data_IF_139861401694
#
_entry.id   IF_139861401694
#
_cell.length_a   1.000
_cell.length_b   1.000
_cell.length_c   1.000
_cell.angle_alpha   90.00
_cell.angle_beta   90.00
_cell.angle_gamma   90.00
#
_symmetry.space_group_name_H-M   'P 1'
#
loop_
_entity.id
_entity.type
_entity.pdbx_description
1 polymer ?
#
# COMPACT_ATOMS: atom_id res chain seq x y z
N UNK A 1 9.00 -4.37 15.18
CA UNK A 1 8.50 -4.72 13.52
C UNK A 1 7.14 -4.21 13.22
N UNK A 2 7.32 -4.49 11.95
CA UNK A 2 6.22 -4.11 11.45
C UNK A 2 5.75 -5.27 10.36
N UNK A 3 4.06 -5.76 11.14
CA UNK A 3 3.19 -6.69 10.33
C UNK A 3 2.75 -6.50 9.18
N UNK A 4 3.04 -7.00 8.32
CA UNK A 4 2.32 -7.28 6.61
C UNK A 4 1.01 -8.29 6.84
N UNK A 5 0.30 -7.73 6.26
CA UNK A 5 -0.94 -7.92 6.02
C UNK A 5 -1.30 -7.86 4.54
N UNK A 6 -1.69 -9.64 3.79
CA UNK A 6 -2.56 -9.42 2.47
C UNK A 6 -3.82 -9.21 3.07
N UNK A 7 -4.94 -8.36 2.26
CA UNK A 7 -6.58 -9.67 1.96
C UNK A 7 -6.19 -10.73 1.65
N UNK A 8 -7.37 -11.09 1.72
CA UNK A 8 -7.68 -12.74 0.86
C UNK A 8 -7.76 -12.39 -0.53
N UNK A 9 -8.41 -11.68 -1.39
CA UNK A 9 -8.39 -11.42 -2.85
C UNK A 9 -6.84 -10.87 -3.13
N UNK A 10 -5.74 -10.22 -2.34
CA UNK A 10 -4.50 -9.89 -2.87
C UNK A 10 -3.78 -11.03 -2.27
N UNK A 11 -4.01 -12.19 -1.60
CA UNK A 11 -3.22 -13.30 -1.00
C UNK A 11 -3.48 -14.47 -2.25
N UNK A 12 -4.35 -14.51 -2.33
CA UNK A 12 -4.89 -15.88 -3.58
C UNK A 12 -4.18 -15.30 -4.68
N UNK A 13 -3.90 -13.95 -5.03
CA UNK A 13 -3.51 -13.52 -6.51
C UNK A 13 -1.78 -13.50 -6.70
N UNK A 14 -1.63 -13.12 -5.45
CA UNK A 14 -0.14 -12.92 -5.45
C UNK A 14 0.23 -14.95 -5.38
N UNK A 15 -0.49 -15.55 -4.85
CA UNK A 15 -0.43 -17.12 -4.60
C UNK A 15 -0.25 -18.19 -6.40
N UNK A 16 -1.24 -16.87 -7.49
CA UNK A 16 -1.43 -17.59 -8.55
C UNK A 16 -0.48 -16.88 -9.37
N UNK A 17 -0.13 -15.97 -9.73
CA UNK A 17 0.80 -14.76 -10.83
C UNK A 17 2.09 -14.68 -10.08
N UNK A 18 3.03 -15.15 -10.42
CA UNK A 18 4.37 -14.82 -10.70
C UNK A 18 4.64 -12.85 -10.31
N UNK A 19 4.04 -12.38 -11.45
CA UNK A 19 4.15 -11.18 -11.57
C UNK A 19 3.63 -10.32 -10.57
N UNK A 20 2.71 -10.93 -10.36
CA UNK A 20 1.72 -9.46 -9.35
C UNK A 20 2.57 -9.49 -8.26
N UNK A 21 2.89 -11.24 -7.54
CA UNK A 21 3.66 -11.43 -6.84
C UNK A 21 4.90 -10.23 -6.52
N UNK A 22 5.72 -9.69 -7.61
CA UNK A 22 7.06 -9.33 -7.53
C UNK A 22 6.72 -7.85 -7.52
N UNK A 23 5.48 -7.39 -8.62
CA UNK A 23 4.71 -6.05 -8.39
C UNK A 23 4.23 -5.73 -6.94
N UNK A 24 3.45 -6.41 -5.87
CA UNK A 24 2.85 -6.55 -4.50
C UNK A 24 4.54 -6.03 -3.76
N UNK A 25 5.62 -7.10 -3.90
CA UNK A 25 7.27 -6.83 -3.42
C UNK A 25 7.28 -5.21 -3.66
N UNK A 26 7.58 -4.65 -5.28
CA UNK A 26 8.10 -3.45 -5.30
C UNK A 26 7.35 -2.37 -4.90
N UNK A 27 5.66 -2.74 -4.83
CA UNK A 27 4.73 -1.86 -4.55
C UNK A 27 5.35 -1.72 -2.74
N UNK A 28 5.34 -2.58 -2.42
CA UNK A 28 5.53 -2.13 -0.35
C UNK A 28 6.83 -1.57 0.04
N UNK A 29 7.83 -1.82 -1.42
CA UNK A 29 9.33 -1.60 -1.03
C UNK A 29 9.52 0.18 -1.23
N UNK A 30 8.19 0.51 -2.33
CA UNK A 30 8.11 1.97 -2.89
C UNK A 30 7.13 2.58 -0.93
N UNK A 31 6.63 1.80 -0.69
CA UNK A 31 5.57 2.70 0.24
C UNK A 31 6.27 2.98 1.72
N UNK A 32 7.50 2.35 1.69
CA UNK A 32 8.39 2.02 2.98
C UNK A 32 9.39 3.31 2.33
N UNK A 33 9.63 3.47 1.13
CA UNK A 33 10.78 4.56 0.57
C UNK A 33 9.82 5.80 0.44
N UNK A 34 8.50 5.87 1.39
CA UNK A 34 7.81 7.23 0.42
C UNK A 34 7.38 7.50 -0.33
N UNK A 35 7.43 6.93 -1.16
CA UNK A 35 7.34 6.66 -2.63
C UNK A 35 6.22 7.24 -3.11
N UNK A 36 5.34 8.23 -3.23
CA UNK A 36 3.72 8.74 -3.50
C UNK A 36 4.19 8.87 -5.14
N UNK A 37 4.74 8.64 -6.16
CA UNK A 37 4.80 9.28 -7.42
C UNK A 37 3.19 8.79 -8.31
N UNK A 38 2.63 7.73 -7.86
CA UNK A 38 1.13 7.39 -8.63
C UNK A 38 -0.09 7.73 -7.51
N UNK A 39 -0.05 8.53 -6.27
CA UNK A 39 -0.83 8.77 -5.89
C UNK A 39 -1.23 9.98 -6.24
N UNK A 40 -2.00 10.99 -6.15
CA UNK A 40 -2.83 12.13 -6.48
C UNK A 40 -1.83 13.31 -5.96
N UNK A 41 -2.10 14.59 -6.12
CA UNK A 41 -1.10 15.25 -5.33
C UNK A 41 -1.22 15.95 -4.12
N UNK A 42 -2.68 15.64 -3.89
CA UNK A 42 -3.32 15.78 -2.38
C UNK A 42 -3.51 14.55 -1.73
N UNK A 43 -3.31 13.74 -1.96
CA UNK A 43 -3.10 12.51 -1.51
C UNK A 43 -1.84 12.28 -0.99
N UNK A 44 -0.63 12.87 -1.87
CA UNK A 44 0.97 12.55 -1.98
C UNK A 44 1.15 13.21 -1.03
N UNK A 45 0.20 14.97 -0.73
CA UNK A 45 0.94 15.84 0.37
C UNK A 45 0.15 15.53 1.82
N UNK A 46 -1.16 15.01 1.70
CA UNK A 46 -1.65 14.45 3.27
C UNK A 46 -0.77 12.90 3.46
N UNK A 47 -0.21 12.46 2.49
CA UNK A 47 1.02 10.94 2.82
C UNK A 47 2.21 11.84 3.41
N UNK A 48 2.30 13.05 3.03
CA UNK A 48 3.92 13.70 3.75
C UNK A 48 3.51 14.18 5.16
N UNK A 49 2.32 14.73 5.19
CA UNK A 49 1.79 15.33 6.25
C UNK A 49 1.56 14.22 7.77
N UNK A 50 1.28 13.00 7.25
CA UNK A 50 1.19 12.07 7.88
C UNK A 50 2.48 11.01 8.39
N UNK A 51 3.77 11.66 7.61
CA UNK A 51 4.84 11.06 8.51
C UNK A 51 5.23 12.08 9.46
N UNK A 52 4.84 13.29 9.40
CA UNK A 52 5.06 14.48 10.46
C UNK A 52 4.04 14.11 11.87
N UNK A 53 2.66 14.22 11.66
CA UNK A 53 1.99 13.48 12.52
C UNK A 53 1.72 12.33 13.20
N UNK A 54 1.71 11.33 12.13
CA UNK A 54 1.87 10.02 12.57
C UNK A 54 0.72 9.76 12.21
N UNK A 55 -0.48 10.32 11.60
CA UNK A 55 -1.33 9.69 10.76
C UNK A 55 -1.61 8.74 9.47
N UNK A 56 -2.55 8.03 9.38
CA UNK A 56 -2.42 7.14 8.30
C UNK A 56 -1.89 7.28 7.03
N UNK A 57 -1.18 6.40 6.55
CA UNK A 57 -0.41 6.67 5.26
C UNK A 57 -1.03 5.01 4.56
N UNK A 58 -1.73 6.21 3.15
CA UNK A 58 -2.45 6.09 2.47
C UNK A 58 -1.41 5.45 1.17
N UNK A 59 -1.04 4.51 -0.15
CA UNK A 59 -0.87 4.76 -1.12
C UNK A 59 -1.32 3.97 -2.10
N UNK A 60 -1.37 4.23 -3.40
CA UNK A 60 -1.64 3.56 -4.87
C UNK A 60 -0.80 3.28 -5.04
N UNK A 61 -1.02 1.81 -6.38
CA UNK A 61 0.29 1.57 -6.96
C UNK A 61 -0.59 0.81 -8.47
N UNK A 62 -0.55 0.74 -9.41
CA UNK A 62 -0.94 0.77 -10.67
C UNK A 62 -0.24 -0.83 -11.14
N UNK A 63 -0.66 -2.04 -11.07
CA UNK A 63 -0.36 -3.14 -11.77
C UNK A 63 -0.15 -2.76 -13.59
N UNK A 64 -1.58 -2.65 -14.06
CA UNK A 64 -1.62 -2.58 -14.76
C UNK A 64 -3.48 -1.32 -14.88
N UNK A 65 -3.69 -0.95 -16.26
CA UNK A 65 -5.10 0.35 -15.92
C UNK A 65 -6.02 -0.29 -15.65
N UNK A 66 -6.14 -1.56 -15.08
CA UNK A 66 -8.09 -1.87 -14.64
C UNK A 66 -7.27 -2.74 -12.85
N UNK A 67 -6.40 -3.05 -12.95
CA UNK A 67 -5.41 -3.46 -11.40
C UNK A 67 -4.86 -2.69 -11.09
N UNK A 68 -5.44 -2.10 -9.79
CA UNK A 68 -4.42 -1.02 -8.71
C UNK A 68 -4.74 -2.06 -7.36
N UNK A 69 -3.43 -1.93 -6.23
CA UNK A 69 -3.57 -2.20 -4.99
C UNK A 69 -3.32 -0.92 -4.22
N UNK A 70 -4.01 -0.94 -3.07
CA UNK A 70 -3.64 0.18 -1.86
C UNK A 70 -2.68 -0.50 -0.92
N UNK A 71 -1.99 0.17 -0.43
CA UNK A 71 -1.04 -0.19 0.73
C UNK A 71 -1.64 0.71 1.86
N UNK A 72 -1.96 0.52 3.22
CA UNK A 72 -2.38 1.50 4.50
C UNK A 72 -1.34 1.06 5.05
N UNK A 73 -0.51 1.99 6.01
CA UNK A 73 0.21 1.89 7.07
C UNK A 73 -1.17 2.93 8.17
N UNK A 74 -1.57 2.03 9.07
CA UNK A 74 -2.12 2.80 10.05
C UNK A 74 -1.43 3.43 10.85
N UNK A 75 -2.41 4.70 11.06
CA UNK A 75 -2.23 5.98 12.49
C UNK A 75 -1.57 5.12 13.74
N UNK A 76 -0.93 6.14 14.62
CA UNK A 76 -0.46 6.05 15.71
C UNK A 76 -1.75 5.65 16.30
N UNK A 77 -1.45 4.89 17.90
CA UNK A 77 -0.34 4.10 18.10
C UNK A 77 -0.49 2.53 17.14
N UNK A 78 -0.94 2.82 16.29
CA UNK A 78 -0.80 0.92 15.42
C UNK A 78 -0.08 0.57 14.43
N UNK A 79 0.81 1.78 13.73
CA UNK A 79 1.74 2.00 13.02
C UNK A 79 2.45 1.01 12.68
N UNK A 80 2.66 -0.16 13.27
CA UNK A 80 2.93 -1.25 13.53
C UNK A 80 2.51 -2.24 12.28
N UNK A 81 1.42 -1.80 11.69
CA UNK A 81 0.42 -2.61 11.16
C UNK A 81 0.26 -1.98 9.43
N UNK A 82 0.91 -2.72 8.45
CA UNK A 82 0.44 -2.46 7.25
C UNK A 82 -0.34 -3.38 6.11
N UNK A 83 -1.30 -2.75 5.37
CA UNK A 83 -1.85 -3.80 5.16
C UNK A 83 -2.43 -3.24 3.32
N UNK A 84 -2.08 -4.48 2.65
CA UNK A 84 -2.34 -4.69 0.97
C UNK A 84 -3.50 -5.28 0.48
N UNK A 85 -4.16 -3.96 -0.27
CA UNK A 85 -5.75 -4.74 -0.17
C UNK A 85 -6.41 -4.28 -1.63
N UNK A 86 -6.96 -4.38 -2.78
CA UNK A 86 -7.25 -3.88 -4.00
C UNK A 86 -8.70 -3.07 -3.03
N UNK A 87 -8.80 -2.03 -4.34
CA UNK A 87 -10.08 -1.31 -3.27
C UNK A 87 -11.09 -1.43 -3.30
N UNK A 88 -11.41 -2.46 -3.72
CA UNK A 88 -13.06 -2.94 -3.43
C UNK A 88 -13.16 -3.97 -2.39
N UNK A 89 -12.05 -4.24 -1.66
CA UNK A 89 -12.04 -4.73 -0.32
C UNK A 89 -11.84 -3.72 0.90
N UNK A 90 -11.51 -2.74 -0.02
CA UNK A 90 -11.72 -1.51 1.62
C UNK A 90 -13.39 -1.34 2.21
#
# INVERSE_FOLDING_TARGET
MSNFYLTRGVNNRVAEEENFAKFVLKSLRRHFNNDFSECDPEDAETNRESLKDGSRIFTVYNFNPDVKIWIITEAKPYRDRTTVLFPDEY
#
